data_IF_400778503373
#
_entry.id   IF_400778503373
#
_cell.length_a   1.000
_cell.length_b   1.000
_cell.length_c   1.000
_cell.angle_alpha   90.00
_cell.angle_beta   90.00
_cell.angle_gamma   90.00
#
_symmetry.space_group_name_H-M   'P 1'
#
loop_
_entity.id
_entity.type
_entity.pdbx_description
1 polymer ?
#
# COMPACT_ATOMS: atom_id res chain seq x y z
N UNK A 1 0.90 2.85 -30.73
CA UNK A 1 2.40 4.40 -30.57
C UNK A 1 2.74 4.18 -29.67
N UNK A 2 1.70 4.48 -28.50
CA UNK A 2 2.40 4.80 -27.22
C UNK A 2 3.15 3.36 -26.45
N UNK A 3 2.37 2.27 -26.36
CA UNK A 3 3.71 1.37 -25.55
C UNK A 3 5.20 0.98 -26.90
N UNK A 4 4.89 0.96 -27.92
CA UNK A 4 6.53 0.97 -29.15
C UNK A 4 7.06 2.40 -28.41
N UNK A 5 7.06 3.71 -27.98
CA UNK A 5 7.73 4.74 -27.44
C UNK A 5 7.91 4.65 -26.41
N UNK A 6 7.14 4.08 -24.94
CA UNK A 6 7.46 3.64 -23.80
C UNK A 6 8.66 2.64 -23.69
N UNK A 7 8.53 1.45 -24.69
CA UNK A 7 9.31 0.58 -24.60
C UNK A 7 11.21 0.68 -25.26
N UNK A 8 11.11 1.45 -26.51
CA UNK A 8 12.32 2.60 -26.80
C UNK A 8 12.71 3.32 -25.61
N UNK A 9 12.36 3.97 -24.98
CA UNK A 9 13.05 4.79 -24.13
C UNK A 9 13.44 4.24 -22.36
N UNK A 10 12.59 3.22 -22.50
CA UNK A 10 12.97 2.87 -21.14
C UNK A 10 14.45 1.68 -21.31
N UNK A 11 15.36 1.54 -20.10
CA UNK A 11 16.12 1.28 -20.35
C UNK A 11 16.55 -0.29 -19.24
N UNK A 12 14.97 -0.92 -18.80
CA UNK A 12 15.23 -1.78 -18.37
C UNK A 12 14.81 -2.94 -18.93
N UNK A 13 14.77 -4.10 -18.48
CA UNK A 13 13.90 -5.42 -19.43
C UNK A 13 13.05 -5.89 -19.29
N UNK A 14 11.92 -5.02 -18.17
CA UNK A 14 10.61 -5.34 -18.07
C UNK A 14 10.15 -4.10 -17.67
N UNK A 15 8.86 -3.40 -18.18
CA UNK A 15 8.16 -2.67 -18.33
C UNK A 15 6.83 -2.99 -17.82
N UNK A 16 6.53 -2.22 -16.80
CA UNK A 16 4.81 -1.70 -16.30
C UNK A 16 4.23 -0.91 -17.23
N UNK A 17 3.14 -0.71 -17.44
CA UNK A 17 2.36 -0.25 -18.73
C UNK A 17 0.99 0.06 -17.38
N UNK A 18 0.88 1.41 -17.52
CA UNK A 18 -0.34 1.59 -16.61
C UNK A 18 -1.10 2.74 -17.39
N UNK A 19 -2.93 2.78 -17.55
CA UNK A 19 -3.30 3.62 -17.99
C UNK A 19 -3.72 4.66 -16.88
N UNK A 20 -3.71 6.15 -17.13
CA UNK A 20 -4.52 6.83 -16.56
C UNK A 20 -5.62 7.28 -15.51
N UNK A 21 -6.62 6.07 -16.80
CA UNK A 21 -8.23 6.04 -16.28
C UNK A 21 -8.45 4.72 -15.48
N UNK A 22 -7.36 4.59 -14.63
CA UNK A 22 -7.39 3.43 -13.78
C UNK A 22 -6.72 3.98 -11.95
N UNK A 23 -7.53 4.68 -11.25
CA UNK A 23 -6.96 5.70 -10.67
C UNK A 23 -6.12 4.43 -9.52
N UNK A 24 -7.20 2.98 -9.42
CA UNK A 24 -7.20 2.26 -7.94
C UNK A 24 -5.89 0.89 -8.32
N UNK A 25 -5.40 1.11 -9.56
CA UNK A 25 -4.59 0.17 -9.84
C UNK A 25 -3.06 0.95 -9.22
N UNK A 26 -2.13 0.17 -8.52
CA UNK A 26 -1.11 0.78 -7.53
C UNK A 26 0.02 -0.08 -7.87
N UNK A 27 1.36 -0.17 -7.31
CA UNK A 27 2.57 0.05 -7.51
C UNK A 27 2.10 -2.16 -6.92
N UNK A 28 1.34 -2.48 -5.95
CA UNK A 28 1.70 -3.57 -5.42
C UNK A 28 0.87 -4.70 -6.32
N UNK A 29 0.11 -3.86 -6.93
CA UNK A 29 -0.85 -5.02 -8.14
C UNK A 29 0.32 -4.81 -9.76
N UNK A 30 1.23 -4.12 -9.65
CA UNK A 30 2.35 -4.31 -10.68
C UNK A 30 3.28 -5.60 -10.23
N UNK A 31 3.52 -5.34 -8.37
CA UNK A 31 4.35 -6.40 -8.00
C UNK A 31 3.90 -7.88 -8.11
N UNK A 32 2.56 -8.17 -7.48
CA UNK A 32 2.12 -9.22 -7.58
C UNK A 32 1.79 -9.83 -9.02
N UNK A 33 1.60 -8.76 -9.76
CA UNK A 33 1.51 -9.81 -11.33
C UNK A 33 2.82 -9.56 -12.03
N UNK A 34 3.98 -9.28 -11.24
CA UNK A 34 5.62 -9.57 -11.73
C UNK A 34 5.90 -10.81 -11.92
N UNK A 35 5.22 -11.72 -10.09
CA UNK A 35 5.39 -12.74 -10.69
C UNK A 35 5.26 -13.57 -11.49
N UNK A 36 4.34 -13.35 -12.22
CA UNK A 36 3.94 -14.10 -13.11
C UNK A 36 5.12 -13.97 -14.55
N UNK A 37 5.63 -13.16 -14.36
CA UNK A 37 6.53 -12.73 -15.85
C UNK A 37 7.74 -13.48 -15.42
N UNK A 38 7.45 -15.00 -15.73
CA UNK A 38 8.71 -16.09 -15.35
C UNK A 38 9.71 -15.93 -16.92
N UNK A 39 11.15 -16.76 -17.11
CA UNK A 39 11.39 -16.98 -18.24
C UNK A 39 10.55 -17.76 -19.27
N UNK A 40 10.30 -17.20 -20.20
CA UNK A 40 9.79 -17.38 -21.44
C UNK A 40 8.17 -16.86 -21.81
N UNK A 41 7.79 -15.74 -20.46
CA UNK A 41 7.08 -15.20 -20.81
C UNK A 41 6.78 -13.53 -21.32
N UNK A 42 6.68 -12.98 -22.41
CA UNK A 42 6.88 -12.09 -23.10
C UNK A 42 5.85 -10.88 -22.38
N UNK A 43 4.54 -11.29 -22.11
CA UNK A 43 3.78 -10.26 -21.38
C UNK A 43 2.91 -10.70 -20.11
N UNK A 44 2.26 -10.04 -19.06
CA UNK A 44 1.57 -10.83 -18.08
C UNK A 44 0.31 -9.60 -18.10
N UNK A 45 -0.78 -10.08 -18.68
CA UNK A 45 -1.94 -9.34 -19.13
C UNK A 45 -2.78 -9.47 -18.06
N UNK A 46 -3.59 -8.95 -16.62
CA UNK A 46 -5.00 -9.40 -16.45
C UNK A 46 -6.18 -9.10 -17.31
N UNK A 47 -6.62 -10.00 -16.51
CA UNK A 47 -7.94 -10.53 -17.57
C UNK A 47 -9.16 -10.41 -16.50
N UNK A 48 -10.86 -10.10 -16.66
CA UNK A 48 -11.61 -10.60 -16.29
C UNK A 48 -12.67 -11.40 -16.24
N UNK A 49 -13.20 -11.96 -15.32
CA UNK A 49 -14.52 -12.93 -15.83
C UNK A 49 -15.63 -12.88 -17.18
N UNK A 50 -15.55 -11.69 -17.37
CA UNK A 50 -16.14 -11.44 -18.74
C UNK A 50 -15.49 -11.08 -20.51
N UNK A 51 -13.70 -11.58 -19.76
CA UNK A 51 -12.69 -12.11 -21.04
C UNK A 51 -11.82 -10.50 -20.97
N UNK A 52 -12.30 -9.49 -20.74
CA UNK A 52 -11.72 -8.29 -20.90
C UNK A 52 -10.42 -7.94 -20.42
N UNK A 53 -9.31 -8.13 -21.35
CA UNK A 53 -8.28 -7.92 -21.58
C UNK A 53 -7.40 -6.46 -21.42
N UNK A 54 -6.71 -6.01 -20.06
CA UNK A 54 -5.95 -5.20 -19.25
C UNK A 54 -4.98 -4.85 -19.83
N UNK A 55 -4.32 -4.82 -21.22
CA UNK A 55 -3.79 -4.66 -21.88
C UNK A 55 -2.39 -3.04 -21.85
N UNK A 56 -3.08 -2.09 -21.33
CA UNK A 56 -2.33 -1.02 -20.56
C UNK A 56 -2.64 -0.63 -19.46
N UNK A 57 -2.18 -2.22 -18.68
CA UNK A 57 -2.41 -2.12 -17.05
C UNK A 57 -1.57 -3.87 -16.77
N UNK A 58 -0.33 -3.33 -17.37
CA UNK A 58 0.32 -5.19 -17.78
C UNK A 58 1.95 -4.91 -17.59
N UNK A 59 2.58 -6.51 -17.45
CA UNK A 59 4.08 -6.06 -17.44
C UNK A 59 4.32 -6.69 -18.86
N UNK A 60 5.37 -6.10 -19.48
CA UNK A 60 5.91 -6.00 -20.90
C UNK A 60 7.15 -6.49 -21.09
N UNK A 61 7.99 -7.51 -21.74
CA UNK A 61 9.15 -7.30 -21.70
C UNK A 61 9.82 -6.48 -22.94
N UNK A 62 10.91 -5.87 -22.63
CA UNK A 62 11.13 -4.90 -23.71
C UNK A 62 11.89 -6.10 -24.78
N UNK A 63 12.10 -7.21 -24.81
CA UNK A 63 12.61 -8.16 -26.25
C UNK A 63 11.33 -8.16 -27.41
N UNK A 64 10.10 -7.41 -26.91
CA UNK A 64 8.44 -7.52 -27.94
C UNK A 64 8.74 -6.67 -28.82
N UNK A 65 10.32 -5.14 -28.52
CA UNK A 65 9.81 -3.84 -29.13
C UNK A 65 9.98 -4.40 -30.43
N UNK A 66 10.84 -5.40 -31.07
CA UNK A 66 11.10 -5.93 -32.53
C UNK A 66 10.06 -5.84 -33.53
N UNK A 67 8.89 -7.26 -32.82
CA UNK A 67 7.79 -7.37 -33.31
C UNK A 67 6.71 -6.51 -33.35
N UNK A 68 6.72 -5.39 -31.75
CA UNK A 68 5.99 -4.47 -32.02
C UNK A 68 6.25 -3.14 -32.92
N UNK A 69 7.32 -3.04 -33.39
CA UNK A 69 8.07 -2.55 -34.71
C UNK A 69 7.45 -2.88 -35.70
N UNK A 70 7.72 -4.13 -36.09
CA UNK A 70 7.35 -4.88 -37.45
C UNK A 70 5.80 -5.06 -37.76
N UNK A 71 4.81 -5.09 -36.57
CA UNK A 71 3.63 -4.17 -36.54
C UNK A 71 3.29 -3.61 -37.17
N UNK A 72 3.69 -2.42 -36.52
CA UNK A 72 3.84 -1.01 -36.70
C UNK A 72 4.00 -0.42 -38.09
N UNK A 73 5.07 -1.35 -38.39
CA UNK A 73 5.54 -0.89 -40.56
C UNK A 73 4.58 -1.45 -41.07
N UNK A 74 3.95 -2.61 -40.70
CA UNK A 74 2.91 -2.60 -41.55
C UNK A 74 1.20 -2.55 -41.35
N UNK A 75 1.29 -1.18 -40.81
CA UNK A 75 0.34 -0.76 -40.39
C UNK A 75 -1.30 -1.14 -39.47
N UNK A 76 -0.73 -2.94 -38.81
CA UNK A 76 -1.59 -3.18 -38.01
C UNK A 76 -1.30 -2.61 -36.42
N UNK A 77 -2.05 -1.93 -36.39
CA UNK A 77 -2.43 -1.08 -35.22
C UNK A 77 -3.01 -1.99 -33.72
N UNK A 78 -3.64 -3.63 -34.14
CA UNK A 78 -4.67 -3.88 -33.10
C UNK A 78 -4.05 -4.77 -32.81
N UNK A 79 -3.91 -4.28 -30.86
CA UNK A 79 -2.99 -4.96 -29.96
C UNK A 79 -3.29 -6.31 -29.55
N UNK A 80 -4.46 -7.16 -30.30
CA UNK A 80 -5.10 -8.23 -29.74
C UNK A 80 -3.77 -9.46 -30.62
N UNK A 81 -3.27 -8.41 -32.21
CA UNK A 81 -2.77 -9.14 -33.07
C UNK A 81 -1.22 -9.35 -32.87
N UNK A 82 -0.65 -8.16 -31.67
CA UNK A 82 0.58 -8.08 -30.98
C UNK A 82 0.76 -9.94 -29.95
N UNK A 83 -0.39 -9.72 -29.23
CA UNK A 83 -0.75 -10.71 -28.57
C UNK A 83 -0.84 -11.86 -28.98
N UNK A 84 -1.24 -12.40 -30.13
CA UNK A 84 -0.97 -13.60 -30.73
C UNK A 84 0.06 -13.77 -31.30
N UNK A 85 1.28 -13.19 -31.73
CA UNK A 85 2.63 -13.33 -31.58
C UNK A 85 3.84 -13.17 -30.04
N UNK A 86 3.07 -13.00 -29.00
CA UNK A 86 3.68 -12.85 -27.61
C UNK A 86 3.38 -14.27 -26.87
N UNK A 87 4.04 -14.70 -26.32
CA UNK A 87 3.63 -15.44 -24.99
C UNK A 87 3.48 -14.67 -23.97
N UNK A 88 1.79 -14.75 -24.02
CA UNK A 88 1.67 -14.23 -22.58
C UNK A 88 0.79 -15.31 -21.86
N UNK A 89 0.87 -14.50 -20.38
CA UNK A 89 0.44 -14.75 -19.00
C UNK A 89 -1.07 -14.17 -18.64
N UNK A 90 -2.41 -14.81 -18.94
CA UNK A 90 -3.04 -14.29 -18.03
C UNK A 90 -3.29 -14.96 -17.07
N UNK A 91 -3.43 -13.45 -15.97
CA UNK A 91 -4.13 -12.92 -14.74
C UNK A 91 -5.00 -13.02 -14.45
N UNK A 92 -6.35 -13.49 -14.09
CA UNK A 92 -7.48 -13.49 -13.47
C UNK A 92 -7.53 -12.54 -12.49
N UNK A 93 -8.05 -11.33 -12.81
CA UNK A 93 -8.14 -10.31 -11.59
C UNK A 93 -8.32 -10.55 -10.33
N UNK A 94 -9.63 -11.21 -10.35
CA UNK A 94 -10.13 -12.10 -9.54
C UNK A 94 -8.98 -12.83 -7.87
N UNK A 95 -8.14 -13.47 -9.01
CA UNK A 95 -6.90 -14.16 -8.18
C UNK A 95 -6.18 -12.85 -7.21
N UNK A 96 -6.07 -11.74 -7.80
CA UNK A 96 -5.62 -10.56 -7.31
C UNK A 96 -6.10 -9.75 -6.22
N UNK A 97 -5.22 -9.58 -4.98
CA UNK A 97 -5.64 -8.24 -3.90
C UNK A 97 -6.46 -7.44 -4.35
N UNK A 98 -7.38 -7.75 -3.85
CA UNK A 98 -8.52 -6.36 -4.38
C UNK A 98 -9.00 -6.20 -6.15
N UNK A 99 -8.07 -7.15 -7.00
CA UNK A 99 -8.41 -6.97 -7.93
C UNK A 99 -9.31 -7.04 -8.91
N UNK A 100 -10.66 -7.31 -8.82
CA UNK A 100 -11.77 -6.99 -9.41
C UNK A 100 -12.08 -5.44 -9.17
N UNK A 101 -12.08 -4.89 -8.41
CA UNK A 101 -12.28 -3.37 -7.77
C UNK A 101 -11.52 -2.64 -8.64
N UNK A 102 -10.06 -3.15 -8.42
CA UNK A 102 -8.35 -1.81 -9.06
C UNK A 102 -8.64 -1.95 -10.15
N UNK A 103 -9.40 -2.72 -11.32
CA UNK A 103 -9.58 -2.49 -12.71
C UNK A 103 -10.47 -1.59 -13.19
N UNK A 104 -10.61 -0.85 -12.27
CA UNK A 104 -12.57 0.04 -12.86
C UNK A 104 -11.78 1.33 -13.54
N UNK A 105 -12.35 1.51 -14.93
CA UNK A 105 -12.02 2.39 -15.52
C UNK A 105 -12.60 3.99 -15.18
N UNK A 106 -12.10 4.76 -15.25
CA UNK A 106 -12.85 5.99 -14.85
C UNK A 106 -12.73 7.03 -16.27
N UNK A 107 -13.73 7.13 -16.91
CA UNK A 107 -13.72 8.23 -18.54
C UNK A 107 -14.05 9.20 -18.51
N UNK A 108 -15.04 9.57 -17.54
CA UNK A 108 -16.09 10.38 -17.45
C UNK A 108 -16.14 11.74 -15.65
N UNK A 109 -15.65 12.90 -15.91
CA UNK A 109 -15.85 13.64 -15.25
C UNK A 109 -16.83 13.48 -14.07
N UNK A 110 -17.90 13.16 -14.33
CA UNK A 110 -18.99 12.47 -13.61
C UNK A 110 -18.98 11.13 -12.94
N UNK A 111 -17.97 10.06 -13.44
CA UNK A 111 -17.76 9.38 -12.87
C UNK A 111 -16.39 9.07 -11.80
N UNK A 112 -15.59 9.79 -12.21
CA UNK A 112 -14.76 10.51 -10.96
C UNK A 112 -15.27 11.31 -10.14
N UNK A 113 -16.36 11.74 -10.16
CA UNK A 113 -16.96 12.59 -8.83
C UNK A 113 -17.68 11.33 -8.03
N UNK A 114 -17.82 11.04 -9.12
CA UNK A 114 -19.10 9.53 -7.77
C UNK A 114 -17.69 9.01 -7.59
N UNK A 115 -16.70 8.51 -8.12
CA UNK A 115 -15.59 7.80 -7.44
C UNK A 115 -15.30 8.32 -6.18
N UNK A 116 -15.20 9.99 -5.93
CA UNK A 116 -14.57 10.66 -4.97
C UNK A 116 -15.56 10.54 -4.07
N UNK A 117 -16.81 11.13 -4.64
CA UNK A 117 -18.22 10.86 -3.53
C UNK A 117 -17.70 9.70 -2.89
N UNK A 118 -17.76 8.72 -3.86
CA UNK A 118 -18.15 7.41 -2.85
C UNK A 118 -17.08 7.04 -2.25
N UNK A 119 -15.89 7.42 -2.51
CA UNK A 119 -14.44 7.22 -1.59
C UNK A 119 -14.75 7.99 -0.23
N UNK A 120 -14.82 9.30 -0.42
CA UNK A 120 -14.86 10.07 0.59
C UNK A 120 -16.16 9.44 1.86
N UNK A 121 -17.22 8.99 1.24
CA UNK A 121 -18.46 8.40 1.84
C UNK A 121 -18.26 6.92 2.21
N UNK A 122 -17.16 6.28 1.66
CA UNK A 122 -16.96 5.37 2.33
C UNK A 122 -16.26 5.38 3.48
N UNK A 123 -15.01 6.16 3.35
CA UNK A 123 -13.96 6.82 4.15
C UNK A 123 -14.55 6.78 5.41
N UNK A 124 -16.04 8.06 5.37
CA UNK A 124 -16.84 8.30 7.02
C UNK A 124 -17.61 7.41 7.15
N UNK A 125 -18.05 5.95 6.53
CA UNK A 125 -18.55 4.89 6.54
C UNK A 125 -18.36 3.94 7.25
N UNK A 126 -16.76 3.86 6.42
CA UNK A 126 -15.69 2.35 7.06
C UNK A 126 -14.88 2.29 8.28
N UNK A 127 -14.63 3.91 8.39
CA UNK A 127 -13.82 4.32 9.40
C UNK A 127 -14.26 4.43 10.98
N UNK A 128 -15.26 3.74 11.13
CA UNK A 128 -16.09 3.03 12.53
C UNK A 128 -15.28 1.90 13.21
N UNK A 129 -13.87 2.61 13.50
CA UNK A 129 -13.54 2.40 14.90
C UNK A 129 -13.59 4.08 15.62
N UNK A 130 -14.13 3.86 16.73
CA UNK A 130 -14.63 5.14 17.47
C UNK A 130 -12.88 5.62 18.07
N UNK A 131 -12.39 4.77 17.64
CA UNK A 131 -10.75 5.50 17.87
C UNK A 131 -10.08 5.98 16.86
N UNK A 132 -9.27 7.28 17.00
CA UNK A 132 -8.98 7.79 16.16
C UNK A 132 -7.65 6.89 15.76
N UNK A 133 -7.23 7.44 14.32
CA UNK A 133 -6.21 6.51 13.77
C UNK A 133 -5.06 7.00 12.79
N UNK A 134 -3.68 7.47 13.50
CA UNK A 134 -2.47 8.15 12.79
C UNK A 134 -1.65 7.08 12.35
N UNK A 135 -1.58 7.17 10.64
CA UNK A 135 -0.37 6.25 10.07
C UNK A 135 0.90 7.23 10.40
N UNK A 136 1.89 6.28 10.89
CA UNK A 136 3.75 6.94 10.36
C UNK A 136 3.98 6.74 9.26
N UNK A 137 4.34 7.15 8.56
CA UNK A 137 4.77 7.22 7.40
C UNK A 137 6.35 7.37 7.08
N UNK A 138 7.40 6.45 6.53
CA UNK A 138 8.38 6.65 5.70
C UNK A 138 9.22 5.32 4.79
N UNK A 139 9.99 5.22 4.59
CA UNK A 139 11.05 4.06 3.54
C UNK A 139 11.93 3.99 4.85
N UNK A 140 12.05 2.24 4.08
CA UNK A 140 12.96 1.67 5.52
C UNK A 140 14.10 2.26 5.65
N UNK A 141 14.55 2.36 7.16
CA UNK A 141 15.88 2.85 7.63
C UNK A 141 15.89 4.16 7.50
N UNK A 142 14.49 5.04 8.19
CA UNK A 142 14.63 6.62 8.09
C UNK A 142 14.25 6.88 9.39
N UNK A 143 14.18 5.85 10.06
CA UNK A 143 14.09 6.04 12.09
C UNK A 143 12.97 6.17 12.32
N UNK A 144 12.07 5.62 11.23
CA UNK A 144 10.46 5.80 11.83
C UNK A 144 9.96 4.63 13.79
N UNK A 145 10.28 3.72 13.61
CA UNK A 145 10.30 2.77 14.54
C UNK A 145 10.96 3.22 15.95
N UNK A 146 12.27 3.95 15.94
CA UNK A 146 12.85 4.65 16.66
C UNK A 146 12.07 5.99 17.52
N UNK A 147 11.34 6.61 16.09
CA UNK A 147 10.84 7.76 16.84
C UNK A 147 9.53 7.16 17.37
N UNK A 148 8.71 6.40 16.92
CA UNK A 148 7.97 5.95 17.94
C UNK A 148 7.95 5.30 19.29
N UNK A 149 9.36 4.69 19.40
CA UNK A 149 9.78 4.11 20.38
C UNK A 149 10.03 5.31 21.53
N UNK A 150 10.40 6.57 21.15
CA UNK A 150 10.49 7.53 21.69
C UNK A 150 9.28 8.42 22.07
N UNK A 151 8.16 8.30 21.06
CA UNK A 151 6.87 8.88 21.03
C UNK A 151 5.62 8.30 22.05
N UNK A 152 5.44 7.28 21.95
CA UNK A 152 4.81 6.10 22.57
C UNK A 152 5.00 6.70 23.86
N UNK A 153 5.73 6.83 24.85
CA UNK A 153 5.92 7.42 26.61
C UNK A 153 5.37 8.34 26.73
N UNK A 154 5.68 9.04 25.56
CA UNK A 154 4.79 10.89 25.88
C UNK A 154 3.45 10.77 25.76
N UNK A 155 3.28 10.11 24.66
CA UNK A 155 1.73 9.75 25.11
C UNK A 155 0.40 9.45 26.09
N UNK A 156 1.90 8.27 26.53
CA UNK A 156 1.08 7.47 27.70
C UNK A 156 1.30 8.19 28.81
N UNK A 157 2.50 9.25 28.85
CA UNK A 157 2.33 10.02 29.97
C UNK A 157 1.27 11.56 30.19
N UNK A 158 0.51 11.66 28.77
CA UNK A 158 -0.45 12.36 28.90
C UNK A 158 -1.84 11.25 29.51
N UNK A 159 -1.84 10.38 29.56
CA UNK A 159 -3.28 9.59 30.17
C UNK A 159 -3.57 8.56 28.88
N UNK A 160 -2.79 8.78 27.64
CA UNK A 160 -3.59 8.01 26.42
C UNK A 160 -2.79 6.39 26.42
N UNK A 161 -4.45 5.70 26.26
CA UNK A 161 -3.64 4.21 25.80
C UNK A 161 -3.75 3.29 24.11
N UNK A 162 -2.32 3.41 24.03
CA UNK A 162 -2.20 3.32 22.55
C UNK A 162 -2.36 1.96 22.04
N UNK A 163 -2.70 1.43 21.13
CA UNK A 163 -2.45 0.51 19.86
C UNK A 163 -1.63 0.52 18.97
N UNK A 164 -0.53 0.02 18.78
CA UNK A 164 0.37 0.26 17.40
C UNK A 164 0.29 -0.75 16.81
N UNK A 165 0.16 -0.73 15.49
CA UNK A 165 0.23 -1.80 14.46
C UNK A 165 1.29 -1.50 13.24
N UNK A 166 1.97 -2.55 13.29
CA UNK A 166 2.99 -2.03 11.73
C UNK A 166 2.41 -3.62 11.19
N UNK A 167 2.24 -2.91 9.73
CA UNK A 167 1.89 -3.09 8.26
C UNK A 167 3.50 -3.57 7.61
N UNK A 168 3.61 -5.25 7.61
CA UNK A 168 4.54 -5.52 7.10
C UNK A 168 4.48 -6.31 5.35
N UNK A 169 4.73 -5.62 4.68
CA UNK A 169 4.39 -6.42 3.14
C UNK A 169 5.15 -7.31 2.77
N UNK A 170 5.51 -8.34 3.73
CA UNK A 170 6.47 -9.46 3.82
C UNK A 170 5.44 -10.38 4.71
N UNK A 171 6.15 -11.85 4.66
CA UNK A 171 5.57 -12.54 5.60
C UNK A 171 6.41 -12.43 6.67
N UNK A 172 5.70 -12.54 7.81
CA UNK A 172 6.76 -12.53 8.99
C UNK A 172 6.06 -13.37 9.73
N UNK A 173 7.29 -13.83 11.12
CA UNK A 173 7.12 -14.95 12.01
C UNK A 173 6.93 -14.23 13.46
N UNK A 174 6.06 -14.41 13.93
CA UNK A 174 6.28 -13.76 15.61
C UNK A 174 6.15 -14.85 16.43
N UNK A 175 5.93 -16.14 16.16
CA UNK A 175 6.32 -17.00 17.00
C UNK A 175 7.61 -17.92 16.63
N UNK A 176 7.88 -18.71 17.97
CA UNK A 176 9.42 -19.20 17.97
C UNK A 176 9.17 -20.67 17.63
N UNK A 177 10.11 -20.94 16.83
CA UNK A 177 9.94 -22.47 16.22
C UNK A 177 10.02 -23.21 16.82
N UNK A 178 9.44 -24.36 16.88
CA UNK A 178 9.15 -26.16 17.62
C UNK A 178 8.92 -25.63 18.95
N UNK A 179 7.64 -24.52 19.74
CA UNK A 179 7.05 -24.13 20.08
C UNK A 179 5.67 -24.50 20.35
N UNK A 180 4.84 -25.00 21.35
CA UNK A 180 3.52 -25.43 21.15
C UNK A 180 2.26 -25.10 19.89
N UNK A 181 2.76 -23.47 20.27
CA UNK A 181 1.84 -22.74 19.03
C UNK A 181 2.28 -22.51 17.95
N UNK A 182 3.26 -22.69 17.60
CA UNK A 182 4.40 -22.59 15.79
C UNK A 182 3.66 -24.59 15.86
N UNK A 183 3.69 -25.45 16.14
CA UNK A 183 3.39 -26.39 16.13
C UNK A 183 2.25 -26.75 15.91
N UNK A 184 1.03 -26.31 16.60
CA UNK A 184 -0.53 -26.11 16.43
C UNK A 184 -0.82 -24.94 15.05
N UNK A 185 0.02 -23.97 14.86
CA UNK A 185 -0.23 -23.41 13.28
C UNK A 185 -0.14 -24.32 12.18
N UNK A 186 1.82 -25.16 11.98
CA UNK A 186 1.93 -26.39 11.09
C UNK A 186 0.90 -27.03 11.14
N UNK A 187 -0.02 -27.65 12.18
CA UNK A 187 -1.19 -28.97 12.10
C UNK A 187 -2.07 -28.53 11.27
N UNK A 188 -1.96 -27.22 10.80
CA UNK A 188 -3.06 -26.52 9.96
C UNK A 188 -4.22 -25.62 11.33
N UNK A 189 -4.07 -25.09 12.58
CA UNK A 189 -4.81 -24.37 13.79
C UNK A 189 -5.11 -22.95 12.40
N UNK A 190 -6.98 -22.61 11.98
CA UNK A 190 -6.79 -21.54 11.56
C UNK A 190 -6.12 -20.25 12.64
N UNK A 191 -6.54 -20.17 14.39
CA UNK A 191 -6.39 -19.68 14.73
C UNK A 191 -5.66 -20.31 15.96
N UNK A 192 -4.61 -19.64 16.72
CA UNK A 192 -3.32 -19.73 17.73
C UNK A 192 -3.66 -19.23 18.62
N UNK A 193 -4.29 -19.40 20.09
CA UNK A 193 -4.23 -18.25 21.14
C UNK A 193 -3.00 -18.37 21.74
N UNK A 194 -2.79 -17.69 23.04
CA UNK A 194 -1.57 -17.68 24.79
C UNK A 194 -2.33 -16.57 24.51
N UNK A 195 -2.55 -17.24 26.33
CA UNK A 195 -2.98 -16.11 27.28
C UNK A 195 -1.89 -16.66 28.69
N UNK A 196 -1.70 -15.74 29.38
CA UNK A 196 -1.19 -15.90 30.77
C UNK A 196 -2.13 -14.79 31.43
N UNK A 197 -1.52 -14.54 32.84
CA UNK A 197 -1.98 -13.76 33.55
C UNK A 197 -1.49 -12.24 33.36
N UNK A 198 -0.52 -12.36 32.48
CA UNK A 198 -0.19 -10.60 32.14
C UNK A 198 0.02 -10.13 30.71
N UNK A 199 -0.14 -11.20 29.94
CA UNK A 199 -0.21 -11.28 28.21
C UNK A 199 -1.40 -11.97 27.74
N UNK A 200 -1.59 -11.38 26.39
CA UNK A 200 -2.63 -12.38 25.64
C UNK A 200 -2.25 -12.46 24.02
N UNK A 201 -2.29 -13.31 23.26
CA UNK A 201 -1.45 -13.19 22.12
C UNK A 201 -2.64 -13.98 21.24
N UNK A 202 -3.60 -13.27 20.15
CA UNK A 202 -4.14 -14.35 18.93
C UNK A 202 -3.55 -14.07 17.77
N UNK A 203 -3.10 -15.22 17.17
CA UNK A 203 -2.83 -15.36 16.05
C UNK A 203 -3.56 -15.81 14.60
N UNK A 204 -4.14 -15.28 13.77
CA UNK A 204 -4.89 -15.71 12.85
C UNK A 204 -4.12 -16.19 11.63
N UNK A 205 -4.10 -17.23 11.14
CA UNK A 205 -3.18 -17.94 9.83
C UNK A 205 -4.38 -17.49 8.64
N UNK A 206 -4.41 -16.41 8.59
CA UNK A 206 -5.38 -16.16 7.20
C UNK A 206 -5.03 -14.28 6.52
N UNK A 207 -4.90 -14.33 5.43
CA UNK A 207 -5.26 -13.07 4.87
C UNK A 207 -6.50 -12.36 5.26
N UNK A 208 -5.90 -11.46 6.41
CA UNK A 208 -6.82 -10.17 7.07
C UNK A 208 -7.01 -8.65 5.92
N UNK A 209 -7.83 -8.22 6.07
CA UNK A 209 -7.89 -6.84 5.64
C UNK A 209 -7.97 -6.09 6.56
N UNK A 210 -6.50 -5.37 6.68
CA UNK A 210 -6.33 -3.68 7.41
C UNK A 210 -7.17 -3.44 8.32
N UNK A 211 -8.25 -2.64 7.69
CA UNK A 211 -9.19 -2.50 8.17
C UNK A 211 -10.18 -3.03 9.00
N UNK A 212 -10.49 -4.61 8.57
CA UNK A 212 -10.72 -5.28 9.62
C UNK A 212 -10.46 -5.40 10.94
N UNK A 213 -8.71 -5.90 10.39
CA UNK A 213 -8.18 -5.98 11.83
C UNK A 213 -8.20 -4.82 12.53
N UNK A 214 -7.81 -3.41 12.15
CA UNK A 214 -8.10 -2.33 12.98
C UNK A 214 -9.41 -1.98 13.98
N UNK A 215 -10.27 -2.76 12.91
CA UNK A 215 -11.77 -2.64 13.71
C UNK A 215 -12.17 -3.39 15.04
N UNK A 216 -10.96 -4.36 15.00
CA UNK A 216 -10.91 -5.71 16.47
C UNK A 216 -10.42 -4.55 17.73
N UNK A 217 -9.33 -4.07 17.63
CA UNK A 217 -8.82 -2.91 18.48
C UNK A 217 -9.69 -2.11 18.93
N UNK A 218 -9.92 -2.84 20.60
CA UNK A 218 -10.46 -1.82 21.59
C UNK A 218 -9.81 -1.19 22.64
N UNK A 219 -10.61 -0.49 23.62
CA UNK A 219 -9.87 -0.26 24.81
C UNK A 219 -8.77 0.76 24.87
N UNK A 220 -8.67 1.16 23.69
CA UNK A 220 -7.54 2.55 23.68
C UNK A 220 -8.28 3.91 23.40
N UNK A 221 -7.53 4.98 23.41
CA UNK A 221 -7.52 6.23 22.94
C UNK A 221 -7.09 6.83 21.92
N UNK A 222 -6.05 6.18 20.97
CA UNK A 222 -5.60 6.16 19.47
C UNK A 222 -4.81 4.84 19.05
N UNK A 223 -4.87 4.75 17.68
CA UNK A 223 -4.16 3.85 17.07
C UNK A 223 -3.49 4.49 16.22
N UNK A 224 -1.90 3.95 16.47
CA UNK A 224 -1.14 4.39 15.00
C UNK A 224 -0.34 3.12 14.54
N UNK A 225 -0.50 3.65 13.49
CA UNK A 225 0.26 2.46 12.69
C UNK A 225 1.48 2.94 11.78
N UNK A 226 2.49 1.79 11.92
CA UNK A 226 3.89 1.63 11.42
C UNK A 226 3.20 1.62 9.84
N UNK A 227 3.78 2.40 8.71
CA UNK A 227 3.57 1.70 7.09
C UNK A 227 2.25 2.48 6.43
N UNK A 228 1.17 1.74 6.07
CA UNK A 228 0.12 2.07 5.45
C UNK A 228 -0.20 2.89 4.52
N UNK A 229 1.10 3.46 3.83
CA UNK A 229 1.11 4.55 3.40
C UNK A 229 0.04 5.16 2.23
N UNK A 230 -0.66 3.93 1.69
CA UNK A 230 -1.97 3.99 1.00
C UNK A 230 -3.08 4.11 1.49
N UNK A 231 -3.22 3.93 3.09
CA UNK A 231 -4.28 3.51 4.08
C UNK A 231 -4.98 5.11 3.77
N UNK A 232 -6.79 5.19 4.32
CA UNK A 232 -7.28 6.36 4.22
C UNK A 232 -6.86 7.09 4.98
N UNK A 233 -6.07 6.90 6.27
CA UNK A 233 -6.18 7.55 7.63
C UNK A 233 -4.59 8.84 7.38
N UNK A 234 -4.99 9.98 8.20
CA UNK A 234 -4.35 10.92 8.76
C UNK A 234 -3.03 10.59 8.77
N UNK A 235 -1.61 10.90 8.08
CA UNK A 235 -0.62 10.61 7.84
C UNK A 235 0.61 11.15 8.61
N UNK A 236 1.41 11.05 9.56
CA UNK A 236 2.49 11.92 9.42
C UNK A 236 3.94 11.03 9.08
N UNK A 237 4.28 11.98 8.09
CA UNK A 237 5.83 11.52 7.60
C UNK A 237 6.79 11.58 7.97
N UNK A 238 7.48 10.69 8.23
CA UNK A 238 9.30 10.82 8.58
C UNK A 238 9.99 10.93 7.39
N UNK A 239 10.81 12.12 7.14
CA UNK A 239 12.01 11.98 6.27
C UNK A 239 13.31 12.76 6.31
N UNK A 240 14.24 11.81 5.83
CA UNK A 240 15.77 12.44 6.26
C UNK A 240 16.28 12.51 5.31
N UNK A 241 17.20 13.62 4.91
CA UNK A 241 18.02 13.75 4.20
C UNK A 241 19.42 12.83 3.77
N UNK A 242 19.66 12.51 5.71
CA UNK A 242 20.71 11.82 5.15
C UNK A 242 20.64 10.45 4.69
N UNK A 243 19.38 9.68 4.18
CA UNK A 243 18.76 8.59 3.92
C UNK A 243 18.85 8.47 2.29
N UNK A 244 19.30 9.48 1.35
CA UNK A 244 19.25 9.85 -0.10
C UNK A 244 17.97 9.59 -0.59
N UNK A 245 17.16 9.38 0.18
CA UNK A 245 15.79 8.80 -0.26
C UNK A 245 14.55 10.04 -0.30
N UNK A 246 14.25 9.86 -1.64
CA UNK A 246 12.90 11.06 -1.91
C UNK A 246 12.01 10.60 -0.70
N UNK A 247 10.66 11.71 -0.76
CA UNK A 247 9.72 12.07 0.13
C UNK A 247 8.38 11.06 0.10
N UNK A 248 8.06 10.02 1.21
CA UNK A 248 7.46 8.81 0.65
C UNK A 248 5.81 9.75 0.20
N UNK A 249 5.22 10.84 0.29
CA UNK A 249 4.04 11.41 0.06
C UNK A 249 4.57 13.23 -0.52
N UNK A 250 3.61 13.66 -0.71
CA UNK A 250 3.69 15.18 -0.67
C UNK A 250 3.50 15.76 0.51
N UNK A 251 3.88 16.83 1.15
CA UNK A 251 4.16 17.39 2.25
C UNK A 251 2.37 17.86 2.96
N UNK A 252 1.58 18.61 2.09
CA UNK A 252 0.38 18.82 1.79
C UNK A 252 -0.25 18.02 2.21
N UNK A 253 -0.47 16.67 1.63
CA UNK A 253 -1.19 15.55 2.07
C UNK A 253 -0.72 14.93 3.39
N UNK A 254 0.03 15.39 4.36
CA UNK A 254 0.47 14.77 5.60
C UNK A 254 -0.20 15.83 6.39
N UNK A 255 -1.16 15.32 7.72
CA UNK A 255 -1.04 15.94 9.00
C UNK A 255 0.01 16.72 9.20
N UNK A 256 0.86 15.84 9.55
CA UNK A 256 2.06 16.42 10.26
C UNK A 256 3.27 16.05 8.93
N UNK A 257 4.67 16.81 9.37
CA UNK A 257 5.59 16.46 8.61
C UNK A 257 7.00 16.65 9.81
N UNK A 258 7.58 14.96 10.01
CA UNK A 258 8.64 15.39 10.65
C UNK A 258 10.35 14.92 9.61
N UNK A 259 11.26 16.07 9.83
CA UNK A 259 12.12 16.17 9.08
C UNK A 259 13.34 16.72 9.76
N UNK A 260 14.84 16.71 9.10
CA UNK A 260 15.80 17.20 9.28
C UNK A 260 16.14 18.53 8.25
N UNK A 261 15.00 18.47 7.20
CA UNK A 261 15.38 19.34 6.56
C UNK A 261 13.72 20.01 6.82
N UNK A 262 13.90 21.65 5.96
CA UNK A 262 13.20 22.78 6.01
C UNK A 262 12.03 22.30 5.01
N UNK A 263 10.63 22.16 5.13
CA UNK A 263 9.35 22.12 4.45
C UNK A 263 9.08 22.95 4.24
N UNK A 264 8.18 23.56 3.32
CA UNK A 264 7.67 24.55 3.37
C UNK A 264 6.00 24.61 3.16
N UNK A 265 5.71 23.07 2.37
CA UNK A 265 4.20 23.04 1.96
C UNK A 265 3.39 22.15 3.24
N UNK A 266 3.53 22.06 4.12
CA UNK A 266 3.01 21.15 5.38
C UNK A 266 2.86 22.17 6.64
N UNK A 267 1.73 22.99 7.36
CA UNK A 267 1.40 23.77 8.37
C UNK A 267 2.48 23.30 9.45
N UNK A 268 2.30 21.47 9.57
CA UNK A 268 2.73 21.16 10.74
C UNK A 268 4.24 20.40 10.72
N UNK A 269 5.43 20.61 11.24
CA UNK A 269 6.82 20.33 10.71
C UNK A 269 7.21 20.64 11.82
N UNK A 270 8.39 18.99 12.69
CA UNK A 270 8.81 19.19 13.88
C UNK A 270 9.97 18.38 12.54
N UNK A 271 11.04 18.94 13.79
CA UNK A 271 12.30 17.79 14.01
C UNK A 271 12.24 16.68 14.61
N UNK A 272 13.25 15.73 13.94
CA UNK A 272 13.36 14.43 15.10
C UNK A 272 13.40 14.62 16.47
N UNK A 273 14.53 15.33 16.89
CA UNK A 273 14.34 15.81 18.59
C UNK A 273 13.05 16.43 19.09
N UNK A 274 11.91 16.97 18.26
CA UNK A 274 10.82 17.14 19.12
C UNK A 274 9.64 16.54 19.34
N UNK A 275 10.07 15.53 19.89
CA UNK A 275 9.30 14.11 20.46
C UNK A 275 8.13 14.86 21.39
N UNK A 276 8.19 15.86 22.29
CA UNK A 276 7.44 16.35 23.52
C UNK A 276 6.46 17.37 22.24
N UNK A 277 6.99 17.70 21.60
CA UNK A 277 6.15 18.63 20.52
C UNK A 277 4.92 17.85 19.49
N UNK A 278 5.60 16.94 19.24
CA UNK A 278 5.01 15.93 18.18
C UNK A 278 3.77 14.86 18.78
N UNK A 279 3.83 14.82 20.55
CA UNK A 279 3.41 14.18 21.34
C UNK A 279 2.23 15.35 22.01
N UNK A 280 2.45 16.74 21.99
CA UNK A 280 1.32 17.67 22.13
C UNK A 280 0.11 17.94 20.76
N UNK A 281 1.04 18.09 20.14
CA UNK A 281 0.39 18.08 18.64
C UNK A 281 -0.41 16.86 18.39
N UNK A 282 -0.24 15.58 18.62
CA UNK A 282 -0.92 14.27 18.38
C UNK A 282 -2.49 14.65 19.81
N UNK A 283 -2.14 14.40 21.03
CA UNK A 283 -3.05 14.80 21.87
C UNK A 283 -3.64 16.00 21.69
N UNK A 284 -3.71 17.11 20.88
CA UNK A 284 -4.59 18.28 20.73
C UNK A 284 -5.49 17.43 19.79
N UNK A 285 -4.72 17.15 18.79
CA UNK A 285 -5.70 16.51 17.20
C UNK A 285 -6.62 15.78 17.72
N UNK A 286 -6.49 14.34 18.82
CA UNK A 286 -7.61 13.53 19.39
C UNK A 286 -8.65 14.15 19.53
N UNK A 287 -8.06 15.23 20.81
CA UNK A 287 -9.45 15.80 21.70
C UNK A 287 -10.43 16.87 20.36
N UNK A 288 -9.79 17.13 19.23
CA UNK A 288 -10.72 18.06 18.78
C UNK A 288 -11.49 16.95 17.63
N UNK A 289 -11.25 15.57 17.93
CA UNK A 289 -11.61 14.91 16.70
C UNK A 289 -12.96 13.80 17.43
N UNK A 290 -12.39 13.69 18.59
CA UNK A 290 -13.45 13.10 19.72
C UNK A 290 -14.53 14.10 20.39
#
# INVERSE_FOLDING_TARGET
MGLCSVLEECSYDKVWVMSCDMPLVNWDTAQELEHYLTDGIDAVIPVDRTGKKYVLCAWYRKSILEILKEQLESGDLKVKHLLERLRVCYVAVEGLTDGSRKFQNINTREEYQTFTERSAVRLEKELHTDIPIVSFVAYSGTGKTTFLERLIPKLKARGLKIAIVKHDGHRFEIDHEGKDSDRFTKAGADVTGLISSEKAVLMENRQTDPEEFLKKIDGVDLILTEGFKQGPWPKIMLHRKGTGKPMPLLPEECLAVISDVEILDCENVFTLEEIEKTADFLFRYIQNIS
#
